data_IF_925445523827
#
_entry.id   IF_925445523827
#
_cell.length_a   1.000
_cell.length_b   1.000
_cell.length_c   1.000
_cell.angle_alpha   90.00
_cell.angle_beta   90.00
_cell.angle_gamma   90.00
#
_symmetry.space_group_name_H-M   'P 1'
#
loop_
_entity.id
_entity.type
_entity.pdbx_description
1 polymer ?
#
# COMPACT_ATOMS: atom_id res chain seq x y z
N UNK A 1 1.93 8.14 -3.38
CA UNK A 1 2.52 7.39 -3.70
C UNK A 1 2.28 6.59 -4.85
N UNK A 2 2.89 6.78 -5.92
CA UNK A 2 2.19 6.08 -6.67
C UNK A 2 3.46 4.36 -7.22
N UNK A 3 2.30 3.64 -7.52
CA UNK A 3 2.95 2.32 -7.51
C UNK A 3 3.55 1.59 -8.74
N UNK A 4 4.97 1.34 -9.26
CA UNK A 4 5.68 0.75 -9.95
C UNK A 4 5.91 -0.98 -9.65
N UNK A 5 5.07 -1.74 -10.60
CA UNK A 5 5.66 -3.13 -10.00
C UNK A 5 6.68 -3.81 -11.26
N UNK A 6 7.70 -3.99 -10.92
CA UNK A 6 8.51 -4.76 -12.30
C UNK A 6 8.48 -5.89 -12.09
N UNK A 7 7.57 -6.96 -12.17
CA UNK A 7 7.07 -8.07 -12.17
C UNK A 7 6.75 -8.70 -13.86
N UNK A 8 6.84 -10.17 -13.61
CA UNK A 8 6.84 -10.50 -15.32
C UNK A 8 5.42 -10.39 -15.15
N UNK A 9 4.16 -10.50 -14.36
CA UNK A 9 3.08 -10.20 -15.02
C UNK A 9 2.25 -8.96 -14.53
N UNK A 10 3.25 -7.73 -14.28
CA UNK A 10 2.84 -6.76 -14.55
C UNK A 10 2.95 -5.91 -16.05
N UNK A 11 3.70 -6.44 -16.88
CA UNK A 11 3.88 -5.89 -18.04
C UNK A 11 4.09 -7.38 -19.20
N UNK A 12 2.93 -8.11 -18.89
CA UNK A 12 2.77 -9.02 -20.07
C UNK A 12 2.21 -9.27 -21.07
N UNK A 13 2.58 -8.52 -22.41
CA UNK A 13 2.43 -8.84 -23.42
C UNK A 13 3.62 -9.88 -24.11
N UNK A 14 3.91 -10.98 -23.98
CA UNK A 14 4.53 -11.99 -24.34
C UNK A 14 6.14 -11.95 -24.17
N UNK A 15 6.71 -12.04 -23.07
CA UNK A 15 8.45 -12.52 -23.19
C UNK A 15 9.32 -11.82 -21.90
N UNK A 16 10.42 -12.92 -21.43
CA UNK A 16 11.26 -13.34 -20.49
C UNK A 16 11.82 -11.50 -20.61
N UNK A 17 11.37 -10.70 -20.99
CA UNK A 17 12.13 -9.13 -20.78
C UNK A 17 11.31 -8.55 -20.23
N UNK A 18 12.44 -7.82 -19.01
CA UNK A 18 11.39 -6.83 -17.97
C UNK A 18 11.76 -5.45 -19.08
N UNK A 19 11.09 -5.14 -19.17
CA UNK A 19 10.96 -3.77 -20.08
C UNK A 19 10.86 -2.62 -18.92
N UNK A 20 12.45 -2.37 -18.47
CA UNK A 20 12.55 -1.48 -17.60
C UNK A 20 12.35 -0.05 -18.59
N UNK A 21 12.49 0.25 -19.88
CA UNK A 21 11.81 1.63 -20.48
C UNK A 21 10.20 1.78 -20.03
N UNK A 22 9.66 0.31 -20.19
CA UNK A 22 8.01 1.00 -19.78
C UNK A 22 7.81 1.06 -18.13
N UNK A 23 8.57 0.11 -17.42
CA UNK A 23 8.22 0.85 -16.12
C UNK A 23 8.69 2.24 -15.91
N UNK A 24 10.12 2.09 -16.44
CA UNK A 24 10.56 3.86 -16.33
C UNK A 24 9.19 4.87 -16.49
N UNK A 25 8.79 4.64 -18.20
CA UNK A 25 7.92 5.56 -18.72
C UNK A 25 6.49 5.91 -17.77
N UNK A 26 6.30 4.27 -17.06
CA UNK A 26 4.59 4.50 -16.34
C UNK A 26 5.31 5.13 -15.08
N UNK A 27 6.53 5.20 -14.53
CA UNK A 27 6.82 5.86 -13.23
C UNK A 27 6.63 7.49 -13.45
N UNK A 28 7.78 7.70 -14.57
CA UNK A 28 7.38 9.15 -15.16
C UNK A 28 6.45 9.85 -15.25
N UNK A 29 5.43 8.72 -15.56
CA UNK A 29 3.45 9.32 -15.66
C UNK A 29 3.08 9.53 -14.48
N UNK A 30 3.28 8.56 -13.77
CA UNK A 30 2.66 8.64 -12.38
C UNK A 30 3.24 9.98 -11.42
N UNK A 31 4.79 10.48 -11.70
CA UNK A 31 4.96 11.61 -11.10
C UNK A 31 4.30 12.89 -11.79
N UNK A 32 4.32 13.01 -13.29
CA UNK A 32 3.40 13.46 -14.18
C UNK A 32 1.57 13.84 -14.06
N UNK A 33 1.11 12.98 -13.24
CA UNK A 33 -0.20 12.40 -12.32
C UNK A 33 -0.05 13.25 -11.22
N UNK A 34 0.80 13.76 -10.08
CA UNK A 34 0.94 14.21 -8.96
C UNK A 34 1.34 13.48 -7.98
N UNK A 35 2.50 12.50 -8.09
CA UNK A 35 3.09 10.99 -7.29
C UNK A 35 3.79 12.50 -6.83
N UNK A 36 4.12 12.78 -5.51
CA UNK A 36 4.95 12.36 -4.65
C UNK A 36 6.37 11.78 -4.37
N UNK A 37 6.27 10.54 -4.34
CA UNK A 37 6.99 9.05 -4.23
C UNK A 37 6.48 8.48 -5.18
N UNK A 38 7.71 7.81 -5.97
CA UNK A 38 6.91 6.53 -6.55
C UNK A 38 7.75 5.00 -5.70
N UNK A 39 7.11 4.27 -5.98
CA UNK A 39 7.57 3.05 -4.95
C UNK A 39 7.69 1.75 -6.19
N UNK A 40 8.62 1.31 -6.37
CA UNK A 40 9.49 0.98 -6.96
C UNK A 40 9.28 -0.32 -6.52
N UNK A 41 8.49 -2.13 -6.74
CA UNK A 41 8.76 -3.43 -6.09
C UNK A 41 8.86 -4.06 -7.21
N UNK A 42 10.13 -5.41 -7.04
CA UNK A 42 10.71 -6.40 -7.78
C UNK A 42 10.02 -7.46 -7.16
N UNK A 43 9.31 -7.89 -6.48
CA UNK A 43 8.57 -9.31 -5.70
C UNK A 43 6.76 -8.51 -5.89
N UNK A 44 6.03 -9.68 -5.96
CA UNK A 44 4.90 -9.88 -5.82
C UNK A 44 4.65 -10.47 -4.31
N UNK A 45 4.10 -9.30 -3.49
CA UNK A 45 3.56 -9.97 -2.16
C UNK A 45 1.88 -10.73 -2.35
N UNK A 46 1.60 -10.72 -3.44
CA UNK A 46 0.13 -11.29 -3.76
C UNK A 46 0.11 -13.08 -2.84
N UNK A 47 -1.02 -12.83 -2.28
CA UNK A 47 -1.14 -14.41 -2.05
C UNK A 47 -0.58 -15.79 -2.78
N UNK A 48 0.10 -16.31 -2.31
CA UNK A 48 0.65 -17.76 -3.21
C UNK A 48 1.74 -16.93 -4.32
N UNK A 49 2.10 -15.99 -4.82
CA UNK A 49 3.44 -15.51 -5.35
C UNK A 49 4.55 -16.52 -5.23
N UNK A 50 5.42 -16.34 -6.22
CA UNK A 50 6.57 -17.02 -6.08
C UNK A 50 7.54 -16.22 -5.44
N UNK A 51 8.51 -16.53 -4.09
CA UNK A 51 9.53 -15.31 -3.91
C UNK A 51 10.82 -15.57 -5.17
N UNK A 52 10.96 -14.32 -5.22
CA UNK A 52 12.21 -14.28 -5.80
C UNK A 52 13.74 -14.20 -5.15
N UNK A 53 14.91 -14.45 -5.63
CA UNK A 53 16.22 -14.33 -4.78
C UNK A 53 16.59 -12.77 -5.22
N UNK A 54 17.22 -12.47 -3.76
CA UNK A 54 18.06 -11.04 -3.93
C UNK A 54 18.34 -10.30 -4.72
N UNK A 55 19.02 -11.33 -5.92
CA UNK A 55 19.77 -10.71 -7.13
C UNK A 55 18.90 -10.63 -8.21
N UNK A 56 17.63 -11.24 -8.13
CA UNK A 56 16.94 -11.03 -9.36
C UNK A 56 15.83 -9.95 -8.95
N UNK A 57 15.45 -9.60 -7.94
CA UNK A 57 15.37 -8.73 -7.64
C UNK A 57 15.61 -7.19 -7.46
N UNK A 58 17.30 -6.95 -7.22
CA UNK A 58 17.69 -6.44 -7.77
C UNK A 58 17.85 -5.94 -9.32
N UNK A 59 18.20 -7.23 -10.14
CA UNK A 59 18.04 -7.20 -11.80
C UNK A 59 17.17 -6.08 -12.17
N UNK A 60 15.79 -6.47 -11.42
CA UNK A 60 14.34 -5.88 -11.68
C UNK A 60 14.53 -4.11 -11.55
N UNK A 61 14.66 -3.86 -10.34
CA UNK A 61 14.28 -2.43 -9.55
C UNK A 61 15.83 -1.60 -9.68
N UNK A 62 16.44 -2.35 -9.98
CA UNK A 62 17.85 -0.91 -9.68
C UNK A 62 17.76 -0.26 -10.76
N UNK A 63 17.45 -0.66 -12.43
CA UNK A 63 17.88 0.06 -13.32
C UNK A 63 16.14 1.14 -13.27
N UNK A 64 15.51 0.80 -13.06
CA UNK A 64 14.25 1.72 -12.51
C UNK A 64 14.49 2.95 -11.51
N UNK A 65 15.02 2.46 -10.58
CA UNK A 65 15.12 3.49 -9.26
C UNK A 65 16.37 4.43 -9.89
N UNK A 66 17.62 3.98 -10.36
CA UNK A 66 18.49 4.87 -10.94
C UNK A 66 18.04 6.23 -12.09
N UNK A 67 16.96 5.15 -12.92
CA UNK A 67 16.15 6.07 -13.83
C UNK A 67 15.13 7.47 -13.27
N UNK A 68 14.73 6.91 -12.80
CA UNK A 68 13.57 7.55 -11.62
C UNK A 68 14.26 9.03 -10.63
N UNK A 69 14.96 8.36 -9.93
CA UNK A 69 15.74 8.92 -8.74
C UNK A 69 16.01 10.29 -9.27
N UNK A 70 16.18 11.04 -10.98
CA UNK A 70 16.50 11.96 -11.26
C UNK A 70 15.54 12.50 -11.31
N UNK A 71 14.39 12.42 -11.00
CA UNK A 71 12.88 13.14 -11.64
C UNK A 71 12.13 13.06 -10.44
N UNK A 72 12.06 12.48 -9.56
CA UNK A 72 11.46 12.21 -7.77
C UNK A 72 12.19 11.82 -7.36
N UNK A 73 11.27 11.33 -5.68
CA UNK A 73 11.51 10.87 -4.46
C UNK A 73 10.85 9.07 -5.06
N UNK A 74 12.02 8.52 -4.73
CA UNK A 74 11.84 7.01 -4.94
C UNK A 74 11.86 6.45 -3.43
N UNK A 75 10.72 5.33 -3.30
CA UNK A 75 10.76 4.26 -2.39
C UNK A 75 11.05 2.75 -3.20
N UNK A 76 12.03 2.08 -2.08
CA UNK A 76 12.08 0.61 -2.78
C UNK A 76 11.17 -0.59 -2.13
N UNK A 77 9.90 -0.98 -2.65
CA UNK A 77 9.17 -1.81 -1.85
C UNK A 77 9.84 -3.02 -1.91
N UNK A 78 10.49 -3.72 -0.65
CA UNK A 78 11.00 -4.83 -0.29
C UNK A 78 11.29 -5.32 1.07
N UNK A 79 11.51 -6.08 1.48
CA UNK A 79 12.10 -7.40 2.81
C UNK A 79 13.70 -7.70 2.57
N UNK A 80 14.12 -7.29 1.44
CA UNK A 80 15.55 -8.12 1.25
C UNK A 80 16.28 -7.13 1.75
N UNK A 81 17.69 -7.31 2.93
CA UNK A 81 18.53 -6.10 2.90
C UNK A 81 19.58 -6.34 2.21
N UNK A 82 19.93 -6.94 1.41
CA UNK A 82 20.61 -6.65 0.08
C UNK A 82 20.10 -5.73 -1.07
N UNK A 83 19.25 -5.69 -1.17
CA UNK A 83 18.02 -5.09 -2.57
C UNK A 83 17.80 -3.66 -1.27
N UNK A 84 17.49 -3.81 -0.31
CA UNK A 84 17.46 -2.65 0.29
C UNK A 84 18.51 -1.41 0.14
N UNK A 85 19.87 -1.95 0.52
CA UNK A 85 21.45 -1.31 0.38
C UNK A 85 21.71 -0.91 -1.15
N UNK A 86 21.29 -1.92 -2.10
CA UNK A 86 21.69 -1.75 -3.81
C UNK A 86 20.59 -0.62 -3.84
N UNK A 87 19.42 -0.28 -3.70
CA UNK A 87 18.67 0.36 -3.84
C UNK A 87 18.87 1.91 -3.35
N UNK A 88 19.12 2.02 -2.36
CA UNK A 88 19.42 3.51 -1.99
C UNK A 88 20.73 3.53 -2.31
N UNK A 89 21.87 2.98 -2.89
CA UNK A 89 22.71 3.21 -3.60
C UNK A 89 22.43 3.72 -4.86
N UNK A 90 21.47 3.09 -5.71
CA UNK A 90 20.47 3.54 -6.73
C UNK A 90 19.41 4.47 -6.86
N UNK A 91 19.61 5.24 -5.60
CA UNK A 91 18.94 6.66 -5.39
C UNK A 91 17.93 6.49 -4.64
N UNK A 92 17.28 5.30 -4.02
CA UNK A 92 16.04 5.11 -3.31
C UNK A 92 16.08 6.17 -1.92
N UNK A 93 14.92 6.56 -1.59
CA UNK A 93 15.38 7.46 -0.14
C UNK A 93 14.20 6.91 1.09
N UNK A 94 13.26 6.05 0.66
CA UNK A 94 12.52 5.49 1.33
C UNK A 94 13.03 3.36 1.74
N UNK A 95 12.41 2.74 2.06
CA UNK A 95 12.51 1.28 2.37
C UNK A 95 11.18 1.31 2.36
N UNK A 96 10.12 0.71 2.01
CA UNK A 96 8.86 0.31 1.97
C UNK A 96 8.83 -1.18 2.19
N UNK A 97 8.71 -1.65 4.05
CA UNK A 97 9.34 -3.30 4.16
C UNK A 97 8.01 -3.76 4.97
N UNK A 98 7.54 -4.76 3.65
CA UNK A 98 6.16 -5.35 3.91
C UNK A 98 6.69 -6.12 5.73
N UNK A 99 7.61 -6.58 5.64
CA UNK A 99 8.25 -7.11 7.15
C UNK A 99 8.42 -6.67 8.21
N UNK A 100 8.38 -5.16 8.35
CA UNK A 100 8.94 -4.49 9.30
C UNK A 100 9.92 -4.44 10.02
N UNK A 101 11.33 -5.30 9.61
CA UNK A 101 12.40 -5.59 9.68
C UNK A 101 13.62 -5.12 9.84
N UNK A 102 13.21 -4.15 8.59
CA UNK A 102 14.77 -3.43 8.18
C UNK A 102 14.89 -2.27 8.65
N UNK A 103 14.15 -1.62 9.98
CA UNK A 103 14.68 -0.46 10.58
C UNK A 103 16.07 -0.18 10.72
N UNK A 104 16.98 -1.49 11.04
CA UNK A 104 18.27 -0.78 11.48
C UNK A 104 18.94 -0.28 10.04
N UNK A 105 18.66 -1.15 8.86
CA UNK A 105 19.32 -1.06 7.26
C UNK A 105 18.79 0.35 7.33
N UNK A 106 17.95 0.86 7.55
CA UNK A 106 17.24 2.01 6.90
C UNK A 106 18.13 3.24 8.09
N UNK A 107 18.59 3.13 9.35
CA UNK A 107 19.57 4.17 9.90
C UNK A 107 20.58 4.18 9.67
N UNK A 108 20.74 2.13 9.48
CA UNK A 108 22.70 2.68 9.03
C UNK A 108 22.85 3.74 7.25
N UNK A 109 21.53 3.20 5.87
CA UNK A 109 21.52 3.84 5.21
C UNK A 109 20.88 5.70 4.86
N UNK A 110 20.39 6.03 6.05
CA UNK A 110 20.23 7.56 6.85
C UNK A 110 18.79 7.53 5.70
N UNK A 111 18.15 6.72 5.43
CA UNK A 111 16.77 6.61 4.63
C UNK A 111 15.80 6.47 5.26
N UNK A 112 14.83 6.85 4.88
CA UNK A 112 12.69 6.91 5.57
C UNK A 112 12.86 5.86 5.59
N UNK A 113 12.08 4.56 6.44
CA UNK A 113 11.52 3.79 6.36
C UNK A 113 9.78 3.32 6.77
N UNK A 114 9.71 2.70 5.80
CA UNK A 114 7.71 2.44 6.65
C UNK A 114 7.76 0.53 6.98
N UNK A 115 7.27 0.58 8.12
CA UNK A 115 6.96 -0.39 8.67
C UNK A 115 5.61 -0.84 8.47
N UNK A 116 5.35 -2.01 7.98
CA UNK A 116 3.82 -2.37 7.64
C UNK A 116 3.51 -3.59 8.16
N UNK A 117 2.46 -3.48 8.85
CA UNK A 117 1.72 -4.97 9.27
C UNK A 117 1.69 -6.17 8.99
N UNK A 118 1.61 -7.15 8.66
CA UNK A 118 1.33 -8.27 8.44
C UNK A 118 1.20 -9.55 9.65
N UNK A 119 0.28 -10.01 9.17
CA UNK A 119 -0.10 -11.59 10.08
C UNK A 119 0.32 -12.46 9.33
N UNK A 120 1.86 -13.48 9.76
CA UNK A 120 2.33 -14.63 9.31
C UNK A 120 3.38 -14.36 7.60
N UNK A 121 3.06 -15.06 6.66
CA UNK A 121 3.64 -14.90 5.41
C UNK A 121 3.08 -14.57 4.22
N UNK A 122 3.59 -14.44 3.48
CA UNK A 122 2.58 -13.93 1.98
C UNK A 122 2.09 -15.19 1.41
N UNK A 123 2.63 -16.07 1.70
CA UNK A 123 2.14 -17.52 1.01
C UNK A 123 1.01 -18.14 2.04
N UNK A 124 0.71 -17.95 2.77
CA UNK A 124 -0.35 -18.30 4.38
C UNK A 124 -1.03 -17.56 4.72
N UNK A 125 -0.70 -15.79 4.81
CA UNK A 125 -1.49 -15.09 5.37
C UNK A 125 -2.73 -14.71 5.73
N UNK A 126 -3.35 -15.73 4.79
CA UNK A 126 -4.95 -15.60 4.60
C UNK A 126 -5.66 -16.78 4.89
N UNK A 127 -5.01 -17.97 5.21
CA UNK A 127 -5.20 -18.98 5.63
C UNK A 127 -6.54 -19.44 6.56
N UNK A 128 -5.96 -18.65 7.41
CA UNK A 128 -6.74 -17.82 8.55
C UNK A 128 -6.35 -17.04 9.69
N UNK A 129 -6.91 -15.78 9.13
CA UNK A 129 -6.23 -14.64 10.04
C UNK A 129 -6.91 -14.50 11.14
N UNK A 130 -6.08 -14.58 12.61
CA UNK A 130 -6.86 -14.02 13.50
C UNK A 130 -6.84 -13.09 14.73
N UNK A 131 -7.33 -12.29 15.28
CA UNK A 131 -6.77 -11.09 15.70
C UNK A 131 -8.33 -11.48 16.70
N UNK A 132 -8.00 -11.21 18.47
CA UNK A 132 -8.92 -10.82 19.48
C UNK A 132 -9.24 -9.21 19.26
N UNK A 133 -8.44 -8.69 19.02
CA UNK A 133 -8.34 -6.69 18.78
C UNK A 133 -7.60 -6.35 17.59
N UNK A 134 -8.27 -6.64 15.96
CA UNK A 134 -7.31 -6.13 15.06
C UNK A 134 -6.79 -4.65 15.13
N UNK A 135 -7.24 -3.96 15.63
CA UNK A 135 -7.20 -2.37 15.90
C UNK A 135 -6.25 -2.57 16.91
N UNK A 136 -6.22 -2.73 17.70
CA UNK A 136 -5.47 -2.44 19.08
C UNK A 136 -3.63 -3.55 18.61
N UNK A 137 -4.08 -5.07 18.16
CA UNK A 137 -2.49 -5.56 17.64
C UNK A 137 -2.07 -5.10 16.47
N UNK A 138 -2.38 -4.50 15.88
CA UNK A 138 -1.97 -4.21 14.53
C UNK A 138 -1.76 -2.38 15.56
N UNK A 139 -1.92 -1.83 15.89
CA UNK A 139 -1.55 -0.25 16.37
C UNK A 139 -0.33 -0.40 17.04
N UNK A 140 -0.08 -1.43 18.44
CA UNK A 140 0.91 -1.73 19.26
C UNK A 140 1.70 -2.35 18.59
N UNK A 141 1.74 -3.80 17.60
CA UNK A 141 2.81 -3.85 16.96
C UNK A 141 3.72 -2.53 15.96
N UNK A 142 2.78 -1.97 15.57
CA UNK A 142 3.59 -0.84 14.23
C UNK A 142 4.22 0.17 15.22
N UNK A 143 2.90 0.68 16.73
CA UNK A 143 3.97 1.53 17.66
C UNK A 143 5.27 1.26 18.39
N UNK A 144 5.54 -0.24 18.71
CA UNK A 144 6.70 -0.86 18.91
C UNK A 144 7.74 -0.83 18.27
N UNK A 145 7.42 -1.23 16.80
CA UNK A 145 8.67 -1.09 15.43
C UNK A 145 8.94 0.23 15.04
N UNK A 146 8.03 1.31 15.28
CA UNK A 146 8.37 2.55 14.68
C UNK A 146 9.43 3.32 16.03
N UNK A 147 8.71 2.74 17.30
CA UNK A 147 10.05 3.29 18.24
C UNK A 147 11.18 2.63 18.06
N UNK A 148 11.47 1.56 17.88
CA UNK A 148 12.34 0.74 17.95
C UNK A 148 13.32 1.37 16.46
N UNK A 149 12.94 1.88 15.45
CA UNK A 149 13.46 2.80 14.49
C UNK A 149 13.90 4.57 15.04
N UNK A 150 12.81 4.79 15.19
CA UNK A 150 13.60 6.11 15.91
C UNK A 150 14.52 5.89 16.72
N UNK A 151 14.48 4.50 17.84
CA UNK A 151 15.88 4.32 18.72
C UNK A 151 16.87 3.93 17.91
N UNK A 152 16.52 3.18 17.03
CA UNK A 152 18.06 3.15 16.33
C UNK A 152 18.57 4.58 15.13
N UNK A 153 17.91 5.41 14.85
CA UNK A 153 18.40 6.69 14.42
C UNK A 153 17.68 7.17 13.05
N UNK A 154 16.65 6.01 12.92
CA UNK A 154 15.53 6.71 11.48
C UNK A 154 14.70 8.09 11.75
N UNK A 155 15.36 8.93 10.96
CA UNK A 155 14.37 10.33 11.23
C UNK A 155 13.03 10.23 10.55
N UNK A 156 12.77 9.80 9.64
CA UNK A 156 11.68 9.55 8.81
C UNK A 156 10.77 8.14 8.77
N UNK A 157 10.04 8.34 10.02
CA UNK A 157 8.92 6.58 10.21
C UNK A 157 7.72 6.82 9.62
N UNK A 158 7.35 5.53 9.19
CA UNK A 158 5.82 5.79 8.62
C UNK A 158 5.35 4.52 9.49
N UNK A 159 4.26 4.14 9.72
CA UNK A 159 3.47 3.31 10.27
C UNK A 159 2.19 2.88 9.12
N UNK A 160 1.91 1.32 8.43
CA UNK A 160 1.19 1.34 7.30
C UNK A 160 0.63 -0.38 8.37
N UNK A 161 -0.86 -0.18 7.79
CA UNK A 161 -1.72 -1.06 8.95
C UNK A 161 -1.80 -2.56 7.66
N UNK A 162 -1.02 -2.49 6.48
CA UNK A 162 -1.24 -3.57 6.09
C UNK A 162 -2.50 -4.01 5.77
N UNK A 163 -3.13 -3.55 5.11
CA UNK A 163 -4.92 -3.91 4.86
C UNK A 163 -4.57 -5.13 3.74
N UNK A 164 -5.32 -6.12 3.33
CA UNK A 164 -4.93 -7.23 2.81
C UNK A 164 -4.09 -7.94 3.58
N UNK A 165 -3.24 -7.94 4.43
CA UNK A 165 -2.08 -8.48 4.58
C UNK A 165 -2.52 -9.48 5.97
N UNK A 166 -2.43 -10.70 5.41
CA UNK A 166 -3.16 -11.53 7.06
C UNK A 166 -4.11 -11.12 7.72
N UNK A 167 -5.66 -10.37 6.63
CA UNK A 167 -6.92 -9.94 7.64
C UNK A 167 -7.44 -10.24 6.62
N UNK A 168 -8.41 -10.93 7.54
CA UNK A 168 -9.86 -11.05 6.67
C UNK A 168 -11.46 -9.73 6.03
N UNK A 169 -12.09 -9.88 5.48
CA UNK A 169 -12.84 -8.52 5.02
C UNK A 169 -13.27 -8.00 6.49
N UNK A 170 -13.74 -8.49 7.64
CA UNK A 170 -14.43 -7.66 9.07
C UNK A 170 -13.06 -6.81 9.53
N UNK A 171 -11.89 -7.57 9.33
CA UNK A 171 -10.65 -6.72 10.14
C UNK A 171 -10.12 -6.14 9.18
N UNK A 172 -10.16 -5.58 7.99
CA UNK A 172 -9.81 -4.93 7.20
C UNK A 172 -10.71 -3.37 7.53
N UNK A 173 -12.12 -3.99 7.66
CA UNK A 173 -13.14 -2.76 7.76
C UNK A 173 -13.21 -2.01 8.54
N UNK A 174 -12.89 -3.22 10.26
CA UNK A 174 -12.65 -2.53 11.29
C UNK A 174 -11.46 -1.30 11.07
N UNK A 175 -10.01 -1.52 11.05
CA UNK A 175 -8.98 -0.89 10.55
C UNK A 175 -9.18 0.17 9.73
N UNK A 176 -9.91 0.16 8.76
CA UNK A 176 -10.47 1.10 7.87
C UNK A 176 -11.38 2.10 8.17
N UNK A 177 -12.30 1.57 9.70
CA UNK A 177 -13.14 2.23 10.27
C UNK A 177 -12.46 3.46 11.33
N UNK A 178 -11.09 2.68 12.35
CA UNK A 178 -10.69 3.11 13.48
C UNK A 178 -9.28 3.67 12.60
N UNK A 179 -8.66 4.30 11.57
CA UNK A 179 -7.58 4.53 11.31
C UNK A 179 -7.28 5.99 11.96
N UNK A 180 -8.25 6.89 12.38
CA UNK A 180 -8.08 7.83 13.71
C UNK A 180 -7.29 7.25 14.85
N UNK A 181 -7.18 6.00 15.28
CA UNK A 181 -6.57 5.51 16.38
C UNK A 181 -4.92 5.30 16.19
N UNK A 182 -5.09 5.21 14.61
CA UNK A 182 -3.32 4.84 14.33
C UNK A 182 -2.90 6.43 13.68
N UNK A 183 -3.24 7.13 13.30
CA UNK A 183 -3.41 8.82 13.28
C UNK A 183 -2.61 9.41 15.17
N UNK A 184 -3.81 8.86 15.91
CA UNK A 184 -3.68 9.30 17.07
C UNK A 184 -2.12 8.85 17.81
N UNK A 185 -1.77 7.96 16.97
CA UNK A 185 -0.04 7.40 17.64
C UNK A 185 1.43 8.53 18.08
N UNK A 186 0.41 9.17 16.89
CA UNK A 186 1.62 10.29 16.52
C UNK A 186 2.68 10.35 14.98
N UNK A 187 2.68 9.31 14.96
CA UNK A 187 3.36 8.72 13.94
C UNK A 187 2.64 9.07 12.56
N UNK A 188 3.20 9.20 11.16
CA UNK A 188 2.83 9.36 10.34
C UNK A 188 1.83 8.22 9.71
N UNK A 189 1.05 8.42 9.35
CA UNK A 189 0.09 7.00 8.70
C UNK A 189 0.32 6.64 6.99
N UNK A 190 0.93 5.24 7.03
CA UNK A 190 0.91 5.43 5.01
C UNK A 190 -0.27 4.85 4.88
N UNK A 191 -1.07 4.05 3.84
CA UNK A 191 -1.68 3.11 3.69
C UNK A 191 -2.08 3.23 2.05
N UNK A 192 -1.69 1.54 1.50
CA UNK A 192 -2.24 1.13 0.65
C UNK A 192 -3.32 0.18 0.34
N UNK A 193 -4.82 0.80 0.31
CA UNK A 193 -5.81 0.57 -0.11
C UNK A 193 -6.50 0.09 -1.68
N UNK A 194 -5.37 0.77 -2.46
CA UNK A 194 -5.94 0.71 -3.85
C UNK A 194 -5.81 -0.22 -4.67
N UNK A 195 -6.94 -1.09 -5.55
CA UNK A 195 -7.57 -2.27 -5.83
C UNK A 195 -7.48 -3.89 -5.12
N UNK A 196 -7.64 -3.58 -3.57
CA UNK A 196 -7.67 -4.47 -2.74
C UNK A 196 -9.01 -5.50 -2.97
N UNK A 197 -8.61 -6.52 -2.55
CA UNK A 197 -9.80 -7.45 -2.88
C UNK A 197 -10.92 -7.48 -1.93
N UNK A 198 -10.74 -7.00 -0.41
CA UNK A 198 -11.83 -6.44 0.27
C UNK A 198 -12.78 -5.19 -0.18
N UNK A 199 -12.00 -4.79 -0.77
CA UNK A 199 -13.13 -3.19 -1.62
C UNK A 199 -13.76 -4.08 -2.77
N UNK A 200 -13.15 -5.02 -3.91
CA UNK A 200 -13.73 -5.23 -4.79
C UNK A 200 -14.75 -6.28 -4.14
N UNK A 201 -14.89 -6.71 -3.05
CA UNK A 201 -15.94 -7.67 -2.60
C UNK A 201 -17.24 -6.53 -1.69
N UNK A 202 -16.86 -5.59 -1.38
CA UNK A 202 -17.75 -4.26 -1.11
C UNK A 202 -18.51 -3.91 -2.66
N UNK A 203 -17.86 -3.94 -3.81
CA UNK A 203 -18.61 -3.07 -4.82
C UNK A 203 -19.41 -4.42 -5.50
N UNK A 204 -18.77 -5.77 -5.28
CA UNK A 204 -19.76 -6.83 -5.64
C UNK A 204 -21.03 -6.77 -5.29
N UNK A 205 -20.69 -6.45 -3.73
CA UNK A 205 -22.17 -6.88 -2.74
C UNK A 205 -22.91 -5.98 -3.37
N UNK A 206 -22.69 -4.33 -3.45
CA UNK A 206 -23.29 -3.14 -3.87
C UNK A 206 -23.71 -3.37 -5.43
N UNK A 207 -23.27 -3.82 -6.30
CA UNK A 207 -23.72 -4.32 -7.52
C UNK A 207 -25.32 -5.28 -7.32
N UNK A 208 -24.79 -6.30 -6.83
CA UNK A 208 -25.37 -6.86 -6.58
C UNK A 208 -27.24 -7.00 -6.07
N UNK A 209 -27.19 -5.63 -5.12
CA UNK A 209 -27.98 -5.02 -4.47
C UNK A 209 -28.60 -4.01 -5.57
N UNK A 210 -27.99 -3.03 -6.37
CA UNK A 210 -28.69 -2.44 -7.46
C UNK A 210 -29.15 -3.26 -8.15
N UNK A 211 -28.96 -4.28 -9.23
CA UNK A 211 -29.44 -5.66 -9.75
C UNK A 211 -30.78 -6.13 -9.24
N UNK A 212 -31.17 -6.18 -7.59
CA UNK A 212 -32.00 -6.37 -7.09
C UNK A 212 -33.67 -5.29 -7.43
N UNK A 213 -34.70 -5.94 -6.82
CA UNK A 213 -36.06 -4.83 -6.96
C UNK A 213 -35.77 -4.14 -5.79
N UNK A 214 -36.12 -3.25 -5.74
CA UNK A 214 -35.62 -2.20 -4.61
C UNK A 214 -36.96 -2.61 -3.75
N UNK A 215 -36.18 -3.08 -2.29
CA UNK A 215 -36.45 -3.32 -1.03
C UNK A 215 -36.79 -2.22 -0.25
N UNK A 216 -37.59 -1.35 0.50
CA UNK A 216 -37.05 -0.46 1.40
C UNK A 216 -37.13 -0.86 2.83
N UNK A 217 -35.60 -0.20 2.47
CA UNK A 217 -35.20 -0.53 4.11
C UNK A 217 -33.17 -1.11 3.91
N UNK A 218 -32.67 -0.28 4.27
CA UNK A 218 -30.92 -0.41 4.28
C UNK A 218 -30.70 -1.22 5.52
N UNK A 219 -31.23 -2.37 5.41
CA UNK A 219 -30.12 -3.59 5.93
C UNK A 219 -29.40 -4.27 5.35
N UNK A 220 -27.75 -3.95 6.27
CA UNK A 220 -26.74 -4.84 5.52
C UNK A 220 -26.54 -5.61 4.81
N UNK A 221 -26.18 -5.52 4.36
CA UNK A 221 -26.01 -6.48 3.45
C UNK A 221 -24.49 -7.77 3.43
N UNK A 222 -25.10 -8.81 4.11
CA UNK A 222 -24.11 -10.00 4.48
C UNK A 222 -23.14 -10.38 3.69
N UNK A 223 -21.88 -9.02 3.75
CA UNK A 223 -21.27 -9.36 2.83
C UNK A 223 -19.77 -10.38 4.07
N UNK A 224 -19.61 -10.91 3.00
CA UNK A 224 -18.63 -12.51 3.68
C UNK A 224 -17.03 -12.80 2.75
N UNK A 225 -16.36 -13.21 3.44
CA UNK A 225 -14.99 -13.08 2.84
C UNK A 225 -15.22 -14.43 1.47
N UNK A 226 -16.43 -15.13 1.70
CA UNK A 226 -16.67 -15.95 0.37
C UNK A 226 -17.71 -15.21 -0.48
N UNK A 227 -17.45 -14.14 -0.93
CA UNK A 227 -17.86 -12.96 -1.55
C UNK A 227 -17.19 -13.06 -2.62
N UNK A 228 -17.21 -13.46 -4.03
CA UNK A 228 -15.90 -13.21 -4.97
C UNK A 228 -16.15 -11.66 -5.07
N UNK A 229 -14.96 -11.18 -5.24
CA UNK A 229 -14.41 -9.93 -5.69
C UNK A 229 -14.91 -9.33 -6.80
N UNK A 230 -14.84 -8.39 -7.81
CA UNK A 230 -14.84 -7.78 -8.65
C UNK A 230 -13.63 -7.79 -9.57
N UNK A 231 -13.05 -7.71 -10.72
CA UNK A 231 -12.11 -7.92 -11.13
C UNK A 231 -10.89 -6.36 -10.66
N UNK A 232 -9.38 -6.63 -10.54
CA UNK A 232 -8.68 -5.91 -9.89
C UNK A 232 -8.87 -4.30 -10.87
N UNK A 233 -8.93 -4.66 -11.89
CA UNK A 233 -9.16 -2.98 -12.94
C UNK A 233 -10.82 -2.44 -12.81
N UNK A 234 -11.36 -3.14 -12.04
CA UNK A 234 -12.74 -2.47 -12.13
C UNK A 234 -13.05 -2.61 -10.38
N UNK A 235 -12.01 -1.60 -9.68
CA UNK A 235 -12.08 -1.42 -8.02
C UNK A 235 -11.79 0.27 -8.11
N UNK A 236 -12.27 0.81 -9.24
CA UNK A 236 -11.21 2.38 -8.77
C UNK A 236 -12.64 2.90 -8.25
N UNK A 237 -13.70 2.87 -7.93
CA UNK A 237 -14.28 3.67 -7.22
C UNK A 237 -14.31 3.08 -5.89
N UNK A 238 -13.98 2.00 -5.41
CA UNK A 238 -13.63 1.26 -3.74
C UNK A 238 -12.31 1.94 -3.74
N UNK A 239 -11.60 1.78 -4.18
CA UNK A 239 -10.18 2.56 -4.25
C UNK A 239 -10.34 3.60 -3.88
N UNK A 240 -10.95 4.82 -4.75
CA UNK A 240 -10.98 6.35 -4.13
C UNK A 240 -11.88 6.58 -3.28
N UNK A 241 -13.03 5.89 -3.03
CA UNK A 241 -13.55 6.38 -1.99
C UNK A 241 -12.51 5.39 -0.35
N UNK A 242 -11.92 4.61 -0.70
CA UNK A 242 -11.63 4.65 0.42
C UNK A 242 -9.90 5.68 0.68
N UNK A 243 -9.94 5.82 -0.29
CA UNK A 243 -8.45 7.13 -0.21
C UNK A 243 -8.88 8.15 0.17
N UNK A 244 -9.95 9.13 -0.26
CA UNK A 244 -11.05 9.87 0.45
C UNK A 244 -11.34 10.23 1.69
N UNK A 245 -11.92 8.79 2.34
CA UNK A 245 -12.05 8.06 3.63
C UNK A 245 -10.77 8.23 4.62
N UNK A 246 -9.48 7.95 3.95
CA UNK A 246 -8.49 7.52 4.31
C UNK A 246 -7.56 9.07 5.14
N UNK A 247 -7.75 10.00 4.17
CA UNK A 247 -7.39 11.43 3.30
C UNK A 247 -8.30 12.20 4.76
N UNK A 248 -9.68 12.28 4.65
CA UNK A 248 -10.08 12.88 6.16
C UNK A 248 -9.76 12.07 7.46
N UNK A 249 -9.44 11.30 7.39
CA UNK A 249 -8.88 10.76 9.07
C UNK A 249 -7.54 10.97 8.88
N UNK A 250 -6.74 11.59 8.69
CA UNK A 250 -5.25 12.33 8.59
C UNK A 250 -4.30 11.50 8.34
N UNK A 251 -4.41 10.48 7.49
CA UNK A 251 -3.30 9.49 6.39
C UNK A 251 -3.14 10.64 5.72
N UNK A 252 -1.46 10.54 5.61
CA UNK A 252 -0.22 11.66 5.04
C UNK A 252 0.19 10.53 4.16
N UNK A 253 0.00 9.24 3.65
CA UNK A 253 0.84 8.49 2.47
C UNK A 253 -0.37 7.85 1.84
N UNK A 254 -1.02 7.86 0.80
CA UNK A 254 -1.81 6.90 0.14
C UNK A 254 -0.96 6.09 -1.10
N UNK A 255 -0.74 4.90 -1.03
CA UNK A 255 -0.39 3.92 -2.10
C UNK A 255 -1.25 3.44 -3.14
N UNK A 256 -0.79 4.28 -4.29
CA UNK A 256 -1.93 3.91 -5.35
C UNK A 256 -1.28 3.46 -7.04
N UNK A 257 -2.75 3.04 -7.10
CA UNK A 257 -2.29 2.79 -9.06
C UNK A 257 -2.70 3.54 -10.17
N UNK A 258 -4.44 4.19 -9.20
CA UNK A 258 -4.56 5.05 -10.13
C UNK A 258 -4.28 6.64 -9.79
N UNK A 259 -2.92 7.50 -9.74
CA UNK A 259 -2.72 8.68 -9.33
C UNK A 259 -3.32 9.53 -9.26
N UNK A 260 -3.55 10.15 -10.93
CA UNK A 260 -4.57 11.21 -11.03
C UNK A 260 -6.06 11.40 -10.38
N UNK A 261 -6.72 10.37 -10.17
CA UNK A 261 -8.14 10.61 -10.28
C UNK A 261 -8.00 10.38 -8.76
N UNK A 262 -7.12 9.63 -7.93
CA UNK A 262 -6.87 9.95 -6.25
C UNK A 262 -6.73 11.47 -5.55
N UNK A 263 -5.16 12.04 -6.30
CA UNK A 263 -4.97 13.11 -6.34
C UNK A 263 -6.10 14.18 -6.17
N UNK A 264 -7.01 13.95 -7.05
CA UNK A 264 -8.40 14.89 -7.29
C UNK A 264 -9.28 14.37 -6.18
N UNK A 265 -9.16 12.90 -6.34
CA UNK A 265 -10.33 12.77 -4.50
C UNK A 265 -9.54 13.40 -3.40
N UNK A 266 -8.43 13.57 -3.25
CA UNK A 266 -7.67 13.86 -1.78
C UNK A 266 -8.23 15.36 -2.08
N UNK A 267 -7.90 16.30 -2.38
CA UNK A 267 -7.52 17.27 -3.09
C UNK A 267 -9.29 17.71 -2.75
N UNK A 268 -9.70 17.31 -3.46
CA UNK A 268 -11.51 18.28 -3.04
C UNK A 268 -11.95 17.37 -1.32
N UNK A 269 -11.62 16.39 -0.53
CA UNK A 269 -12.04 16.28 0.47
C UNK A 269 -10.77 17.04 1.73
N UNK A 270 -9.67 17.48 1.01
CA UNK A 270 -8.95 18.30 2.05
C UNK A 270 -9.27 20.26 1.59
N UNK A 271 -9.62 20.46 0.75
CA UNK A 271 -10.06 21.60 0.34
C UNK A 271 -11.98 21.63 1.46
N UNK A 272 -12.74 20.33 1.34
CA UNK A 272 -13.79 20.98 2.58
C UNK A 272 -13.50 21.32 3.59
N UNK A 273 -12.26 20.60 4.75
CA UNK A 273 -11.75 20.80 5.47
C UNK A 273 -11.17 22.30 5.80
N UNK A 274 -10.78 23.41 4.48
CA UNK A 274 -10.55 24.84 4.87
C UNK A 274 -12.31 25.55 4.82
N UNK A 275 -12.77 24.99 4.40
CA UNK A 275 -14.24 25.55 4.56
C UNK A 275 -14.91 25.80 5.76
N UNK A 276 -14.69 24.48 6.68
CA UNK A 276 -15.52 23.81 8.10
C UNK A 276 -14.60 24.40 8.76
N UNK A 277 -13.76 25.50 8.98
CA UNK A 277 -12.40 26.05 9.67
C UNK A 277 -12.42 27.70 9.83
N UNK A 278 -13.88 27.74 9.06
CA UNK A 278 -14.31 29.48 9.16
C UNK A 278 -15.73 29.51 10.09
#
# INVERSE_FOLDING_TARGET
MGVVNVTPDSFSDGGAWFDHARAVAHGLDLLAEGAAIIDVGGESTRPGAVPVSPEEEQRRVLPVIEALARHGRVSIDTRNRETAAAAVAAGATIINDVSASLHEVAAELGVGWVAMHMQGDPQTMQAEPAYTDVVAEVKDHLVARAEAAVAAGVDEVWIDPGFGFGKALHHNLQLLAHLDQLVATGFPVAVGLSRKAFLGRLLAASDARAAAPALPGLVGVGISDDTTPVPSDDRIEGSLSAAAWAALQGVRLIRVHDVAPTVHAVELVGDLDLIGST
#
